data_IF_857987493552
#
_entry.id   IF_857987493552
#
_cell.length_a   1.000
_cell.length_b   1.000
_cell.length_c   1.000
_cell.angle_alpha   90.00
_cell.angle_beta   90.00
_cell.angle_gamma   90.00
#
_symmetry.space_group_name_H-M   'P 1'
#
loop_
_entity.id
_entity.type
_entity.pdbx_description
1 polymer ?
#
# COMPACT_ATOMS: atom_id res chain seq x y z
N UNK A 1 1.43 -4.41 -8.70
CA UNK A 1 1.83 -4.94 -10.01
C UNK A 1 0.62 -4.63 -11.15
N UNK A 2 -0.66 -6.01 -10.35
CA UNK A 2 -1.64 -6.09 -11.66
C UNK A 2 -2.98 -4.69 -11.74
N UNK A 3 -2.28 -3.40 -10.67
CA UNK A 3 -3.76 -3.21 -10.31
C UNK A 3 -4.42 -2.33 -11.92
N UNK A 4 -5.34 -1.96 -11.66
CA UNK A 4 -6.47 -1.18 -12.94
C UNK A 4 -7.10 -0.26 -12.74
N UNK A 5 -7.51 0.94 -13.01
CA UNK A 5 -8.64 1.87 -12.26
C UNK A 5 -9.37 1.16 -12.11
N UNK A 6 -10.28 0.56 -12.68
CA UNK A 6 -11.57 -0.05 -12.49
C UNK A 6 -11.42 -0.51 -11.14
N UNK A 7 -10.29 -1.55 -10.73
CA UNK A 7 -10.35 -2.02 -9.29
C UNK A 7 -10.21 -1.21 -8.18
N UNK A 8 -9.37 -0.57 -8.57
CA UNK A 8 -9.97 1.05 -7.71
C UNK A 8 -11.13 1.53 -7.93
N UNK A 9 -11.68 1.88 -8.32
CA UNK A 9 -13.44 2.47 -8.52
C UNK A 9 -14.35 1.62 -7.77
N UNK A 10 -13.89 -0.10 -8.47
CA UNK A 10 -14.52 -1.12 -7.55
C UNK A 10 -14.76 -0.72 -6.05
N UNK A 11 -13.21 -0.69 -5.56
CA UNK A 11 -13.42 -0.76 -4.22
C UNK A 11 -13.91 0.30 -3.12
N UNK A 12 -13.86 1.60 -4.14
CA UNK A 12 -14.15 3.05 -3.66
C UNK A 12 -15.75 2.75 -3.70
N UNK A 13 -16.41 2.34 -4.91
CA UNK A 13 -18.18 2.13 -4.93
C UNK A 13 -18.57 1.28 -4.56
N UNK A 14 -17.80 0.44 -4.03
CA UNK A 14 -18.58 -1.07 -2.96
C UNK A 14 -18.44 -1.67 -1.58
N UNK A 15 -16.50 -1.09 -1.75
CA UNK A 15 -16.36 -1.88 -0.45
C UNK A 15 -16.16 -0.70 0.87
N UNK A 16 -16.28 0.41 -0.06
CA UNK A 16 -16.56 2.08 0.70
C UNK A 16 -15.50 2.11 2.14
N UNK A 17 -14.51 3.46 2.42
CA UNK A 17 -13.83 3.45 3.29
C UNK A 17 -12.40 3.90 2.77
N UNK A 18 -11.43 3.05 3.28
CA UNK A 18 -10.10 3.72 3.04
C UNK A 18 -9.18 2.71 2.43
N UNK A 19 -8.99 2.81 1.36
CA UNK A 19 -7.63 1.58 0.24
C UNK A 19 -6.88 2.11 0.57
N UNK A 20 -6.48 0.69 0.94
CA UNK A 20 -4.95 0.38 1.96
C UNK A 20 -4.22 -0.58 0.68
N UNK A 21 -2.86 -0.02 1.37
CA UNK A 21 -1.81 -1.14 0.24
C UNK A 21 -0.96 -1.58 1.33
N UNK A 22 -1.18 -3.30 1.77
CA UNK A 22 -0.43 -3.85 2.20
C UNK A 22 0.71 -3.57 1.53
N UNK A 23 1.94 -4.09 2.29
CA UNK A 23 3.56 -3.98 1.71
C UNK A 23 4.12 -4.75 2.41
N UNK A 24 5.20 -5.57 2.01
CA UNK A 24 6.45 -5.82 3.18
C UNK A 24 7.21 -4.82 3.62
N UNK A 25 8.14 -5.30 4.58
CA UNK A 25 8.44 -4.20 5.59
C UNK A 25 10.02 -3.50 5.10
N UNK A 26 10.75 -4.64 4.01
CA UNK A 26 11.25 -4.27 3.25
C UNK A 26 11.31 -3.43 2.14
N UNK A 27 10.02 -3.44 1.33
CA UNK A 27 9.42 -2.59 0.50
C UNK A 27 9.44 -1.33 1.10
N UNK A 28 8.54 -1.46 2.60
CA UNK A 28 8.57 -0.05 2.76
C UNK A 28 9.64 0.97 3.13
N UNK A 29 11.01 -0.23 3.81
CA UNK A 29 11.93 0.80 3.72
C UNK A 29 12.72 0.99 2.65
N UNK A 30 12.71 0.35 1.39
CA UNK A 30 13.09 0.96 -0.05
C UNK A 30 12.45 2.13 -0.11
N UNK A 31 10.92 2.55 -0.02
CA UNK A 31 10.45 3.51 -0.38
C UNK A 31 10.74 4.77 1.04
N UNK A 32 11.28 4.21 2.17
CA UNK A 32 11.39 5.28 2.74
C UNK A 32 10.32 5.77 3.75
N UNK A 33 8.82 4.89 3.75
CA UNK A 33 7.88 4.88 4.45
C UNK A 33 7.80 4.53 5.86
N UNK A 34 8.09 5.76 7.06
CA UNK A 34 7.97 5.44 8.37
C UNK A 34 6.57 5.61 8.70
N UNK A 35 6.31 4.62 9.74
CA UNK A 35 5.07 4.26 10.19
C UNK A 35 4.48 5.73 10.87
N UNK A 36 3.16 5.84 10.44
CA UNK A 36 2.23 7.17 10.31
C UNK A 36 2.22 7.96 12.58
N UNK A 37 1.94 6.95 13.09
CA UNK A 37 2.22 7.14 14.55
C UNK A 37 3.17 6.35 15.15
N UNK A 38 4.04 7.00 15.72
CA UNK A 38 4.63 6.73 16.75
C UNK A 38 4.30 5.92 17.83
N UNK A 39 3.21 6.37 18.38
CA UNK A 39 2.74 5.50 19.65
C UNK A 39 1.28 4.55 19.13
N UNK A 40 1.47 3.83 18.61
CA UNK A 40 0.29 2.65 17.92
C UNK A 40 -0.45 2.61 18.85
N UNK A 41 -1.52 3.47 19.01
CA UNK A 41 -2.82 2.44 20.11
C UNK A 41 -4.31 2.00 19.31
N UNK A 42 -4.29 1.24 18.18
CA UNK A 42 -5.15 0.63 17.91
C UNK A 42 -5.14 -0.47 18.01
N UNK A 43 -6.76 -0.98 18.38
CA UNK A 43 -6.77 -1.97 19.18
C UNK A 43 -6.07 -3.51 18.46
N UNK A 44 -5.99 -3.31 17.28
CA UNK A 44 -5.18 -4.39 16.02
C UNK A 44 -4.31 -4.36 15.79
N UNK A 45 -3.52 -3.16 16.67
CA UNK A 45 -1.61 -2.66 16.37
C UNK A 45 -1.68 -2.43 14.39
N UNK A 46 -2.30 -2.06 13.98
CA UNK A 46 -2.39 -1.90 12.68
C UNK A 46 -1.22 -1.17 12.07
N UNK A 47 -0.63 -1.35 11.24
CA UNK A 47 0.80 -0.39 10.84
C UNK A 47 0.58 0.52 9.79
N UNK A 48 -0.14 1.41 9.54
CA UNK A 48 0.09 2.27 8.94
C UNK A 48 1.48 3.02 8.47
N UNK A 49 1.56 3.26 7.60
CA UNK A 49 2.43 4.38 7.05
C UNK A 49 2.14 5.74 6.91
N UNK A 50 2.94 6.92 6.33
CA UNK A 50 2.36 8.05 5.78
C UNK A 50 1.46 7.33 4.63
N UNK A 51 0.97 8.36 3.90
CA UNK A 51 0.09 7.95 2.99
C UNK A 51 0.84 8.60 1.78
N UNK A 52 0.41 8.12 0.90
CA UNK A 52 1.23 8.36 -0.64
C UNK A 52 0.47 8.88 -1.62
N UNK A 53 1.33 9.39 -2.80
CA UNK A 53 0.55 9.72 -3.74
C UNK A 53 2.10 9.31 -4.83
N UNK A 54 1.77 8.79 -6.53
CA UNK A 54 2.97 9.21 -7.07
C UNK A 54 3.61 10.45 -7.37
N UNK A 55 4.90 10.45 -7.62
CA UNK A 55 5.42 11.52 -7.73
C UNK A 55 5.29 12.12 -9.56
N UNK A 56 4.77 11.20 -9.83
CA UNK A 56 4.70 11.64 -11.80
C UNK A 56 3.51 10.64 -12.19
N UNK A 57 2.57 11.37 -13.21
CA UNK A 57 1.44 10.47 -13.79
C UNK A 57 0.15 10.46 -13.26
N UNK A 58 -0.23 11.64 -12.10
CA UNK A 58 -1.36 12.03 -11.66
C UNK A 58 -1.40 13.25 -11.39
N UNK A 59 -2.74 13.56 -11.12
CA UNK A 59 -3.23 14.89 -11.38
C UNK A 59 -3.74 15.54 -9.58
N UNK A 60 -4.52 15.37 -8.97
CA UNK A 60 -5.04 15.56 -7.49
C UNK A 60 -4.65 14.47 -6.91
N UNK A 61 -4.19 13.11 -7.36
CA UNK A 61 -3.97 11.82 -6.59
C UNK A 61 -5.40 11.06 -6.11
N UNK A 62 -6.68 11.52 -6.23
CA UNK A 62 -7.36 11.22 -5.44
C UNK A 62 -8.39 10.01 -6.30
N UNK A 63 -7.97 10.25 -8.13
CA UNK A 63 -9.12 9.62 -9.04
C UNK A 63 -8.50 8.43 -8.92
N UNK A 64 -9.40 7.60 -9.51
CA UNK A 64 -9.32 6.15 -9.90
C UNK A 64 -8.03 5.81 -10.42
N UNK A 65 -7.77 6.62 -11.97
CA UNK A 65 -6.43 6.62 -12.31
C UNK A 65 -5.38 6.82 -11.67
N UNK A 66 -5.43 7.69 -10.87
CA UNK A 66 -4.52 8.67 -10.10
C UNK A 66 -4.02 7.74 -8.73
N UNK A 67 -5.27 6.92 -8.27
CA UNK A 67 -4.79 5.68 -6.97
C UNK A 67 -3.84 4.59 -7.60
N UNK A 68 -4.73 4.45 -8.96
CA UNK A 68 -4.10 3.23 -9.38
C UNK A 68 -2.49 3.23 -10.14
N UNK A 69 -2.23 4.41 -10.35
CA UNK A 69 -1.02 4.87 -10.81
C UNK A 69 0.14 4.77 -9.61
N UNK A 70 -0.49 5.72 -8.41
CA UNK A 70 -0.29 5.59 -7.00
C UNK A 70 0.05 4.38 -6.95
N UNK A 71 -0.72 2.94 -6.93
CA UNK A 71 -0.21 1.92 -6.72
C UNK A 71 0.73 1.02 -7.48
N UNK A 72 0.47 1.37 -8.32
CA UNK A 72 1.71 0.96 -9.29
C UNK A 72 3.21 1.25 -9.34
N UNK A 73 3.37 2.78 -9.23
CA UNK A 73 4.49 3.51 -8.52
C UNK A 73 5.54 2.47 -7.80
N UNK A 74 4.18 2.60 -6.82
CA UNK A 74 4.52 1.70 -5.20
C UNK A 74 5.26 0.59 -5.16
N UNK A 75 4.30 -0.03 -6.20
CA UNK A 75 4.75 -1.53 -6.17
C UNK A 75 5.75 -2.15 -7.37
N UNK A 76 6.42 -1.15 -8.08
CA UNK A 76 7.12 -1.42 -9.28
C UNK A 76 8.77 -1.98 -8.54
N UNK A 77 9.25 -2.63 -9.81
CA UNK A 77 10.29 -4.07 -9.41
C UNK A 77 11.20 -3.33 -9.22
N UNK A 78 11.41 -1.70 -9.60
CA UNK A 78 12.76 -0.86 -9.72
C UNK A 78 12.19 0.71 -8.75
N UNK A 79 11.14 0.41 -8.36
CA UNK A 79 10.55 1.43 -7.19
C UNK A 79 11.62 1.72 -6.03
N UNK A 80 11.79 3.57 -6.68
CA UNK A 80 12.76 4.37 -5.68
C UNK A 80 11.65 5.02 -4.82
N UNK A 81 12.33 5.48 -3.37
CA UNK A 81 11.55 7.06 -2.64
C UNK A 81 11.51 7.88 -3.63
N UNK A 82 11.81 8.50 -4.52
CA UNK A 82 11.58 9.27 -5.18
C UNK A 82 10.95 9.40 -6.18
N UNK A 83 10.00 8.45 -6.33
CA UNK A 83 8.97 7.96 -7.26
C UNK A 83 7.43 8.24 -6.61
N UNK A 84 7.48 8.58 -5.16
CA UNK A 84 6.09 8.49 -4.31
C UNK A 84 6.73 9.46 -3.05
N UNK A 85 5.26 10.47 -3.64
CA UNK A 85 5.45 11.79 -2.57
C UNK A 85 4.49 11.41 -1.03
N UNK A 86 4.91 11.79 -0.57
CA UNK A 86 4.00 12.14 1.13
C UNK A 86 3.34 13.56 1.43
N UNK A 87 2.60 13.96 1.93
CA UNK A 87 1.44 12.51 1.85
C UNK A 87 0.42 12.49 0.70
N UNK A 88 -0.58 11.45 0.29
CA UNK A 88 -1.36 11.27 -0.29
C UNK A 88 -2.62 10.75 -0.03
N UNK A 89 -3.01 9.76 -1.51
CA UNK A 89 -4.31 9.29 -1.08
C UNK A 89 -4.72 7.47 -1.17
N UNK A 90 -3.19 7.11 -1.23
CA UNK A 90 -2.84 5.70 -0.95
C UNK A 90 -2.39 5.74 0.55
N UNK A 91 -2.76 4.38 1.11
CA UNK A 91 -2.51 3.97 2.64
C UNK A 91 -2.01 2.72 2.88
N UNK A 92 -0.54 2.50 2.71
CA UNK A 92 0.45 2.18 3.19
C UNK A 92 0.38 1.37 4.32
N UNK A 93 0.05 -0.16 3.95
CA UNK A 93 -0.23 -0.72 5.54
C UNK A 93 1.32 -2.02 5.75
N UNK A 94 2.22 -1.51 6.60
CA UNK A 94 3.54 -2.77 7.09
C UNK A 94 2.74 -3.69 7.32
N UNK A 95 3.77 -5.16 6.61
CA UNK A 95 3.15 -6.09 7.28
C UNK A 95 4.31 -7.14 8.13
N UNK A 96 4.18 -7.68 8.99
CA UNK A 96 4.57 -8.43 9.88
C UNK A 96 5.55 -9.68 9.03
N UNK A 97 7.18 -9.40 9.14
CA UNK A 97 7.51 -10.56 8.61
C UNK A 97 7.17 -12.03 9.17
N UNK A 98 7.41 -12.89 8.24
CA UNK A 98 6.31 -13.93 8.83
C UNK A 98 4.99 -14.26 7.83
N UNK A 99 4.64 -13.25 7.64
CA UNK A 99 2.99 -13.29 7.32
C UNK A 99 2.07 -13.94 7.73
N UNK A 100 1.18 -14.71 7.59
CA UNK A 100 0.18 -14.78 8.40
C UNK A 100 0.70 -15.85 9.45
N UNK A 101 1.46 -16.62 9.30
CA UNK A 101 1.86 -17.27 10.44
C UNK A 101 2.56 -16.65 11.47
N UNK A 102 3.11 -15.39 11.41
CA UNK A 102 3.27 -14.67 12.06
C UNK A 102 2.28 -13.54 13.02
N UNK A 103 1.46 -13.08 12.44
CA UNK A 103 0.44 -12.31 12.81
C UNK A 103 -0.95 -12.63 11.43
N UNK A 104 -2.08 -13.34 11.96
CA UNK A 104 -3.52 -13.59 11.16
C UNK A 104 -4.23 -12.37 11.26
N UNK A 105 -3.61 -11.25 9.88
CA UNK A 105 -4.26 -10.18 9.40
C UNK A 105 -4.17 -9.72 8.45
N UNK A 106 -5.19 -8.85 7.64
CA UNK A 106 -5.77 -8.96 6.15
C UNK A 106 -4.04 -8.18 5.99
N UNK A 107 -3.80 -7.65 6.36
CA UNK A 107 -2.19 -7.03 5.65
C UNK A 107 -1.64 -8.24 5.20
N UNK A 108 -0.90 -8.95 6.28
CA UNK A 108 0.11 -10.34 6.20
C UNK A 108 -0.90 -11.05 4.93
N UNK A 109 -2.23 -11.32 4.85
CA UNK A 109 -2.64 -12.38 4.07
C UNK A 109 -2.36 -11.93 2.37
N UNK A 110 -2.52 -10.85 2.22
CA UNK A 110 -2.69 -9.60 0.98
C UNK A 110 -0.98 -10.28 0.78
N UNK A 111 0.22 -10.26 1.25
CA UNK A 111 1.17 -10.19 0.57
C UNK A 111 1.62 -11.73 0.94
N UNK A 112 1.26 -12.52 1.82
CA UNK A 112 1.39 -13.77 1.44
C UNK A 112 0.85 -14.25 0.12
N UNK A 113 -0.72 -13.98 -0.68
CA UNK A 113 -1.37 -14.07 -2.20
C UNK A 113 -0.58 -14.01 -2.89
N UNK A 114 -0.35 -12.39 -3.07
CA UNK A 114 0.79 -11.96 -3.85
C UNK A 114 1.85 -12.31 -3.68
N UNK A 115 2.80 -12.65 -3.24
CA UNK A 115 4.10 -13.61 -3.12
C UNK A 115 3.61 -15.15 -3.92
N UNK A 116 2.90 -15.74 -3.37
CA UNK A 116 2.12 -17.35 -4.03
C UNK A 116 1.76 -17.04 -5.43
N UNK A 117 1.31 -16.33 -6.11
CA UNK A 117 0.80 -15.49 -7.10
C UNK A 117 1.90 -14.95 -8.03
N UNK A 118 2.93 -14.94 -7.64
CA UNK A 118 4.75 -14.75 -8.22
C UNK A 118 4.86 -12.99 -8.33
N UNK A 119 4.27 -12.29 -7.65
CA UNK A 119 4.05 -10.81 -7.57
C UNK A 119 4.73 -10.14 -6.30
N UNK A 120 5.60 -9.07 -6.55
CA UNK A 120 5.86 -8.68 -5.41
C UNK A 120 4.86 -8.27 -4.30
N UNK A 121 5.41 -8.06 -3.31
CA UNK A 121 4.93 -8.21 -2.01
C UNK A 121 4.94 -6.97 -1.21
#
# INVERSE_FOLDING_TARGET
ECVKPEHINFMARFARGLICMPMTRERCETLKLPLMAARNGSGFGTKFTVSIEAAEGVTTGISAADRARTVQAAAAKDAKAEDIVSPGHIFPLMAQAGGTLARAGHTEAACDLARMAGFEA
#
